data_IF_928531457818
#
_entry.id   IF_928531457818
#
_cell.length_a   1.000
_cell.length_b   1.000
_cell.length_c   1.000
_cell.angle_alpha   90.00
_cell.angle_beta   90.00
_cell.angle_gamma   90.00
#
_symmetry.space_group_name_H-M   'P 1'
#
loop_
_entity.id
_entity.type
_entity.pdbx_description
1 polymer ?
#
# COMPACT_ATOMS: atom_id res chain seq x y z
N UNK A 1 -9.78 3.29 39.10
CA UNK A 1 -9.65 2.53 37.39
C UNK A 1 -9.61 3.61 36.79
N UNK A 2 -8.25 4.01 35.86
CA UNK A 2 -8.05 5.26 34.71
C UNK A 2 -8.45 4.09 33.09
N UNK A 3 -9.73 5.18 33.01
CA UNK A 3 -10.21 4.09 31.62
C UNK A 3 -9.25 4.70 30.35
N UNK A 4 -8.60 3.38 30.21
CA UNK A 4 -7.52 3.24 29.39
C UNK A 4 -7.70 2.96 28.03
N UNK A 5 -8.76 4.10 27.62
CA UNK A 5 -9.56 3.93 26.01
C UNK A 5 -8.49 4.64 24.86
N UNK A 6 -7.48 3.35 24.26
CA UNK A 6 -6.83 3.98 23.37
C UNK A 6 -7.36 5.16 22.53
N UNK A 7 -6.80 5.96 22.00
CA UNK A 7 -7.32 7.10 21.04
C UNK A 7 -7.82 6.09 19.66
N UNK A 8 -8.25 6.85 18.52
CA UNK A 8 -8.46 6.58 17.45
C UNK A 8 -7.14 6.49 16.91
N UNK A 9 -6.36 7.45 17.39
CA UNK A 9 -5.28 7.73 16.46
C UNK A 9 -4.20 6.67 16.95
N UNK A 10 -4.21 6.66 18.05
CA UNK A 10 -3.14 5.19 18.71
C UNK A 10 -3.17 4.21 18.05
N UNK A 11 -5.07 3.30 17.98
CA UNK A 11 -5.20 2.55 16.58
C UNK A 11 -5.15 2.20 15.40
N UNK A 12 -4.67 3.43 15.16
CA UNK A 12 -3.84 3.97 13.69
C UNK A 12 -2.68 3.83 13.82
N UNK A 13 -2.08 3.46 14.83
CA UNK A 13 -0.55 3.58 15.26
C UNK A 13 0.19 4.87 15.25
N UNK A 14 -0.26 5.87 15.32
CA UNK A 14 0.05 7.40 14.85
C UNK A 14 -0.18 7.83 16.84
N UNK A 15 0.87 8.31 17.57
CA UNK A 15 1.74 8.60 18.73
C UNK A 15 0.33 9.90 19.17
N UNK A 16 0.37 9.98 20.22
CA UNK A 16 -0.02 10.80 21.39
C UNK A 16 1.01 11.91 20.89
N UNK A 17 0.13 13.67 20.69
CA UNK A 17 0.83 14.62 20.91
C UNK A 17 1.16 14.84 22.54
N UNK A 18 2.14 14.56 23.34
CA UNK A 18 3.10 14.68 24.42
C UNK A 18 3.20 15.73 24.13
N UNK A 19 3.19 16.90 25.42
CA UNK A 19 4.25 18.31 26.31
C UNK A 19 5.20 17.05 26.37
N UNK A 20 6.42 17.93 25.82
CA UNK A 20 7.81 17.49 25.87
C UNK A 20 8.04 17.10 27.52
N UNK A 21 8.01 15.89 27.68
CA UNK A 21 8.53 15.46 29.04
C UNK A 21 9.73 14.60 28.49
N UNK A 22 10.94 15.27 28.25
CA UNK A 22 12.13 14.72 27.87
C UNK A 22 13.07 13.32 28.07
N UNK A 23 12.28 12.63 28.88
CA UNK A 23 12.78 11.09 29.01
C UNK A 23 12.00 9.66 28.25
N UNK A 24 10.88 10.54 27.43
CA UNK A 24 10.07 9.28 26.44
C UNK A 24 11.02 9.58 25.13
N UNK A 25 11.33 7.70 24.81
CA UNK A 25 11.82 7.64 23.52
C UNK A 25 11.28 8.04 22.47
N UNK A 26 12.13 8.56 21.32
CA UNK A 26 11.77 9.37 20.19
C UNK A 26 10.78 8.24 19.22
N UNK A 27 11.36 7.25 19.53
CA UNK A 27 10.34 5.97 18.40
C UNK A 27 8.88 5.76 18.91
N UNK A 28 8.39 6.40 20.52
CA UNK A 28 7.51 6.18 21.19
C UNK A 28 6.78 7.36 20.69
N UNK A 29 7.09 8.50 19.73
CA UNK A 29 6.72 10.02 19.61
C UNK A 29 6.54 9.99 18.15
N UNK A 30 7.42 9.42 17.63
CA UNK A 30 6.89 9.34 15.80
C UNK A 30 6.15 8.55 15.28
N UNK A 31 5.23 8.92 14.23
CA UNK A 31 5.03 8.17 13.38
C UNK A 31 5.44 7.48 12.54
N UNK A 32 5.68 6.31 11.99
CA UNK A 32 6.83 5.19 11.89
C UNK A 32 8.17 5.37 11.91
N UNK A 33 8.34 5.59 13.33
CA UNK A 33 9.81 5.07 13.47
C UNK A 33 10.49 4.75 12.71
N UNK A 34 10.37 3.27 12.15
CA UNK A 34 10.97 2.59 11.70
C UNK A 34 10.79 2.73 9.87
N UNK A 35 10.54 3.75 9.80
CA UNK A 35 10.41 4.49 8.19
C UNK A 35 9.86 3.51 7.48
N UNK A 36 8.62 2.36 7.81
CA UNK A 36 7.82 1.62 7.09
C UNK A 36 7.48 1.28 5.72
N UNK A 37 7.01 2.55 6.02
CA UNK A 37 6.16 3.37 4.84
C UNK A 37 7.06 3.56 3.62
N UNK A 38 8.40 3.84 3.80
CA UNK A 38 9.07 4.69 2.61
C UNK A 38 10.27 3.20 2.27
N UNK A 39 10.13 2.30 3.03
CA UNK A 39 11.61 1.27 2.97
C UNK A 39 10.74 -0.05 2.53
N UNK A 40 11.60 -0.85 1.19
CA UNK A 40 10.91 -1.83 0.66
C UNK A 40 12.55 -3.02 1.17
N UNK A 41 11.80 -4.08 1.66
CA UNK A 41 12.49 -5.43 2.29
C UNK A 41 13.19 -6.02 0.33
N UNK A 42 13.44 -5.58 -0.38
CA UNK A 42 13.43 -6.49 -1.55
C UNK A 42 14.59 -4.44 -2.46
N UNK A 43 13.85 -3.92 -2.53
CA UNK A 43 14.51 -2.70 -3.03
C UNK A 43 15.38 -1.62 -2.44
N UNK A 44 17.19 -1.99 -2.49
CA UNK A 44 17.61 -1.76 -1.09
C UNK A 44 17.93 -0.10 -1.45
N UNK A 45 17.66 0.18 -2.81
CA UNK A 45 18.07 2.00 -2.80
C UNK A 45 16.29 2.54 -3.12
N UNK A 46 16.20 3.51 -1.84
CA UNK A 46 15.13 4.00 -2.25
C UNK A 46 14.31 4.93 -2.90
N UNK A 47 15.69 5.47 -3.81
CA UNK A 47 15.09 5.95 -5.24
C UNK A 47 14.52 5.55 -6.26
N UNK A 48 15.02 3.78 -6.42
CA UNK A 48 14.35 2.72 -7.26
C UNK A 48 12.94 2.77 -7.14
N UNK A 49 12.87 2.15 -5.84
CA UNK A 49 11.75 1.88 -4.94
C UNK A 49 10.89 3.29 -5.38
N UNK A 50 11.06 4.50 -4.59
CA UNK A 50 10.14 6.06 -5.27
C UNK A 50 9.70 6.22 -6.55
N UNK A 51 10.82 5.92 -7.03
CA UNK A 51 10.95 6.08 -8.96
C UNK A 51 10.02 4.98 -9.35
N UNK A 52 9.76 3.87 -8.75
CA UNK A 52 8.60 3.18 -9.10
C UNK A 52 7.15 2.89 -8.86
N UNK A 53 7.00 3.94 -7.48
CA UNK A 53 5.80 4.31 -7.65
C UNK A 53 5.19 5.67 -8.63
N UNK A 54 6.21 6.06 -8.30
CA UNK A 54 5.78 7.77 -9.57
C UNK A 54 5.45 7.23 -10.66
N UNK A 55 6.43 5.76 -11.17
CA UNK A 55 6.07 5.51 -12.50
C UNK A 55 4.35 4.99 -12.73
N UNK A 56 4.20 4.23 -12.27
CA UNK A 56 2.78 3.96 -11.70
C UNK A 56 1.89 4.45 -11.59
N UNK A 57 1.84 5.41 -10.40
CA UNK A 57 1.19 6.85 -10.60
C UNK A 57 1.07 7.58 -11.46
N UNK A 58 1.61 7.91 -12.76
CA UNK A 58 1.58 8.39 -14.06
C UNK A 58 0.90 7.57 -15.07
N UNK A 59 1.09 6.18 -14.80
CA UNK A 59 0.34 5.36 -15.73
C UNK A 59 -1.33 5.24 -15.58
N UNK A 60 -1.51 5.26 -13.94
CA UNK A 60 -2.57 5.44 -13.46
C UNK A 60 -3.53 6.98 -14.05
N UNK A 61 -2.42 7.73 -13.80
CA UNK A 61 -3.08 9.24 -13.95
C UNK A 61 -3.05 9.71 -15.37
N UNK A 62 -2.34 9.15 -16.41
CA UNK A 62 -2.75 9.24 -18.11
C UNK A 62 -4.08 8.38 -18.34
N UNK A 63 -3.67 7.13 -18.02
CA UNK A 63 -4.78 6.26 -18.28
C UNK A 63 -6.28 6.88 -17.71
N UNK A 64 -6.48 7.25 -16.84
CA UNK A 64 -7.53 7.91 -15.84
C UNK A 64 -7.94 9.29 -16.26
N UNK A 65 -7.12 10.02 -17.25
CA UNK A 65 -7.30 11.24 -18.33
C UNK A 65 -8.26 10.68 -19.60
N UNK A 66 -7.17 9.41 -20.71
CA UNK A 66 -7.76 9.29 -21.36
C UNK A 66 -9.76 8.34 -21.29
N UNK A 67 -9.71 7.47 -20.26
CA UNK A 67 -10.61 7.18 -19.92
C UNK A 67 -11.82 8.22 -20.15
N UNK A 68 -11.50 9.08 -18.91
CA UNK A 68 -12.10 10.33 -18.89
C UNK A 68 -12.63 11.16 -19.76
N UNK A 69 -11.75 11.68 -20.80
CA UNK A 69 -12.06 12.21 -22.30
C UNK A 69 -12.93 11.34 -23.12
N UNK A 70 -12.87 10.33 -22.94
CA UNK A 70 -13.54 9.38 -23.78
C UNK A 70 -15.16 8.89 -23.41
N UNK A 71 -15.18 9.33 -21.91
CA UNK A 71 -16.56 9.56 -21.21
C UNK A 71 -17.29 10.68 -21.87
N UNK A 72 -16.44 11.75 -21.49
CA UNK A 72 -16.63 13.19 -22.11
C UNK A 72 -16.85 13.02 -23.67
N UNK A 73 -16.65 12.61 -24.43
CA UNK A 73 -16.36 12.57 -25.91
C UNK A 73 -17.53 11.96 -26.19
N UNK A 74 -18.03 10.86 -25.46
CA UNK A 74 -19.43 10.36 -25.75
C UNK A 74 -20.56 10.53 -25.35
N UNK A 75 -20.53 12.04 -24.59
CA UNK A 75 -21.36 12.96 -23.64
C UNK A 75 -22.12 12.75 -22.70
N UNK A 76 -20.89 11.38 -21.63
CA UNK A 76 -21.23 10.45 -20.57
C UNK A 76 -20.28 11.06 -19.01
N UNK A 77 -19.22 12.14 -19.61
CA UNK A 77 -18.69 12.69 -18.52
C UNK A 77 -19.39 12.47 -17.41
N UNK A 78 -20.21 13.08 -16.84
CA UNK A 78 -21.11 13.45 -15.79
C UNK A 78 -21.09 12.27 -15.00
N UNK A 79 -21.09 10.72 -15.68
CA UNK A 79 -21.47 9.68 -14.83
C UNK A 79 -19.85 8.88 -14.44
N UNK A 80 -18.80 9.42 -15.00
CA UNK A 80 -17.77 9.21 -14.93
C UNK A 80 -17.56 8.64 -13.65
N UNK A 81 -17.46 9.59 -12.49
CA UNK A 81 -16.90 9.61 -10.93
C UNK A 81 -18.51 8.58 -9.94
N UNK A 82 -19.15 8.16 -11.01
CA UNK A 82 -20.38 7.04 -10.58
C UNK A 82 -20.08 5.59 -9.89
N UNK A 83 -19.01 5.33 -10.76
CA UNK A 83 -18.41 4.16 -10.84
C UNK A 83 -17.61 3.80 -9.99
N UNK A 84 -17.86 2.81 -8.57
CA UNK A 84 -16.89 2.56 -7.35
C UNK A 84 -15.22 2.30 -8.43
N UNK A 85 -15.46 1.58 -9.37
CA UNK A 85 -14.29 0.87 -10.23
C UNK A 85 -13.20 2.47 -10.46
N UNK A 86 -13.57 3.68 -11.11
CA UNK A 86 -13.07 4.74 -11.14
C UNK A 86 -12.63 5.39 -9.98
N UNK A 87 -13.74 5.99 -8.79
CA UNK A 87 -13.26 6.27 -7.60
C UNK A 87 -12.29 5.57 -6.93
N UNK A 88 -12.14 4.40 -6.87
CA UNK A 88 -10.54 3.40 -6.19
C UNK A 88 -9.86 3.86 -7.09
N UNK A 89 -9.76 3.29 -8.39
CA UNK A 89 -8.40 4.24 -9.33
C UNK A 89 -8.07 5.23 -9.14
N UNK A 90 -8.70 6.45 -8.92
CA UNK A 90 -7.91 7.74 -8.52
C UNK A 90 -7.56 7.80 -7.00
N UNK A 91 -8.07 6.74 -6.16
CA UNK A 91 -7.59 6.63 -4.85
C UNK A 91 -6.41 5.81 -5.11
N UNK A 92 -6.19 5.07 -5.64
CA UNK A 92 -5.11 4.32 -6.34
C UNK A 92 -3.46 5.41 -6.69
N UNK A 93 -3.97 6.26 -7.56
CA UNK A 93 -3.49 7.26 -8.25
C UNK A 93 -2.73 8.06 -7.01
N UNK A 94 -3.70 8.60 -6.34
CA UNK A 94 -3.56 9.86 -5.30
C UNK A 94 -2.10 8.55 -4.23
N UNK A 95 -2.71 7.68 -3.66
CA UNK A 95 -1.77 7.25 -3.29
C UNK A 95 -0.48 6.73 -3.95
N UNK A 96 -0.41 6.17 -4.76
CA UNK A 96 1.01 5.98 -5.41
C UNK A 96 1.99 7.15 -5.74
N UNK A 97 1.11 8.23 -6.11
CA UNK A 97 1.72 9.67 -6.33
C UNK A 97 2.36 10.47 -4.57
N UNK A 98 1.47 10.31 -3.40
CA UNK A 98 1.82 10.82 -2.41
C UNK A 98 2.94 9.71 -1.62
N UNK A 99 2.77 8.55 -1.97
CA UNK A 99 4.33 7.52 -1.05
C UNK A 99 5.23 7.45 -2.26
N UNK A 100 5.13 7.98 -3.37
CA UNK A 100 5.77 8.11 -3.95
C UNK A 100 7.08 9.08 -3.94
N UNK A 101 6.39 10.30 -3.65
CA UNK A 101 7.05 11.61 -3.23
C UNK A 101 7.72 11.60 -1.97
N UNK A 102 7.03 10.84 -0.80
CA UNK A 102 7.47 10.58 0.45
C UNK A 102 8.63 9.66 0.57
N UNK A 103 8.60 8.92 -0.28
CA UNK A 103 10.14 7.91 -0.80
C UNK A 103 10.91 8.60 -1.52
N UNK A 104 10.51 9.61 -1.89
CA UNK A 104 11.79 10.39 -2.97
C UNK A 104 12.46 11.36 -1.61
N UNK A 105 11.39 11.67 -0.95
CA UNK A 105 12.19 12.86 0.10
C UNK A 105 12.89 12.21 1.11
N UNK A 106 12.52 10.98 1.49
CA UNK A 106 13.54 10.10 1.94
C UNK A 106 14.53 9.80 1.26
N UNK A 107 14.90 9.35 0.09
CA UNK A 107 15.62 9.03 -0.23
C UNK A 107 16.62 10.40 -0.44
N UNK A 108 16.22 11.15 -0.72
CA UNK A 108 17.18 12.86 -0.57
C UNK A 108 18.08 12.78 0.36
N UNK A 109 17.17 12.94 1.65
CA UNK A 109 17.53 12.64 2.83
C UNK A 109 18.79 11.65 3.19
N UNK A 110 18.03 10.60 2.79
CA UNK A 110 19.06 9.45 3.55
C UNK A 110 20.50 9.31 2.23
N UNK A 111 20.41 9.68 1.21
CA UNK A 111 21.53 10.06 0.59
C UNK A 111 22.41 11.13 1.49
N UNK A 112 21.78 12.19 2.04
CA UNK A 112 22.74 13.38 2.68
C UNK A 112 23.27 12.90 4.41
N UNK A 113 22.16 12.21 5.20
CA UNK A 113 22.16 12.59 6.09
C UNK A 113 21.95 10.54 6.87
N UNK A 114 22.39 10.29 6.08
CA UNK A 114 22.37 8.07 6.17
C UNK A 114 20.90 7.37 7.09
N UNK A 115 21.29 6.63 7.18
CA UNK A 115 19.88 5.60 7.89
C UNK A 115 19.63 6.56 9.18
N UNK A 116 18.25 6.65 9.32
CA UNK A 116 17.33 7.80 10.18
C UNK A 116 16.79 8.86 9.74
N UNK A 117 16.99 9.55 8.69
CA UNK A 117 16.66 10.28 7.76
C UNK A 117 15.10 10.61 7.81
N UNK A 118 14.18 10.75 8.39
CA UNK A 118 12.85 11.32 8.09
C UNK A 118 12.57 11.64 7.22
N UNK A 119 11.09 11.92 6.48
CA UNK A 119 10.80 12.09 6.16
C UNK A 119 9.44 12.96 6.01
N UNK A 120 9.13 14.12 4.89
CA UNK A 120 7.82 15.00 5.47
C UNK A 120 6.35 14.58 6.08
N UNK A 121 5.58 13.40 6.15
CA UNK A 121 4.54 12.63 6.41
C UNK A 121 4.57 12.41 8.31
N UNK A 122 6.15 12.10 7.83
CA UNK A 122 6.53 11.86 9.28
C UNK A 122 6.86 12.71 10.42
N UNK A 123 7.44 13.55 10.10
CA UNK A 123 7.70 14.87 10.83
C UNK A 123 7.21 16.08 10.50
N UNK A 124 6.86 16.52 9.47
CA UNK A 124 5.91 17.80 9.17
C UNK A 124 4.59 17.78 9.13
N UNK A 125 4.24 16.44 8.80
CA UNK A 125 2.52 16.76 8.41
C UNK A 125 1.71 15.99 9.42
N UNK A 126 0.47 16.95 9.82
CA UNK A 126 -0.15 16.56 10.91
C UNK A 126 -1.32 15.17 11.12
N UNK A 127 -1.20 15.00 12.50
CA UNK A 127 -2.06 13.71 12.83
C UNK A 127 -3.24 13.15 11.76
N UNK A 128 -3.83 14.58 11.61
CA UNK A 128 -4.87 14.50 10.34
C UNK A 128 -4.66 13.81 9.13
N UNK A 129 -3.46 13.66 8.72
CA UNK A 129 -3.07 13.60 7.43
C UNK A 129 -2.23 12.87 7.50
N UNK A 130 -1.51 11.78 8.23
CA UNK A 130 -1.00 10.75 8.34
C UNK A 130 -2.05 10.00 9.04
N UNK A 131 -3.10 9.94 9.61
CA UNK A 131 -4.48 9.29 9.64
C UNK A 131 -5.04 8.94 8.21
N UNK A 132 -5.32 9.62 7.51
CA UNK A 132 -6.11 9.62 6.39
C UNK A 132 -4.69 8.87 5.54
N UNK A 133 -3.52 8.98 5.48
CA UNK A 133 -2.84 8.41 4.36
C UNK A 133 -2.65 6.31 5.08
N UNK A 134 -3.05 6.56 6.53
CA UNK A 134 -3.42 5.05 6.72
C UNK A 134 -4.73 4.21 6.28
N UNK A 135 -5.83 5.70 6.21
CA UNK A 135 -6.67 5.07 6.20
C UNK A 135 -6.30 5.02 4.20
N UNK A 136 -5.82 5.71 3.50
CA UNK A 136 -6.01 5.46 1.96
C UNK A 136 -5.20 4.03 1.83
N UNK A 137 -4.05 3.70 2.38
CA UNK A 137 -3.32 2.36 2.32
C UNK A 137 -4.16 1.35 2.35
N UNK A 138 -5.27 1.68 3.86
CA UNK A 138 -5.95 0.16 4.14
C UNK A 138 -6.93 0.57 3.06
N UNK A 139 -7.42 1.43 2.12
CA UNK A 139 -8.76 1.22 0.69
C UNK A 139 -7.59 0.81 -0.41
N UNK A 140 -6.46 1.27 -0.54
CA UNK A 140 -5.52 0.81 -1.90
C UNK A 140 -5.16 -0.76 -1.96
N UNK A 141 -4.88 -1.15 -0.41
CA UNK A 141 -4.33 -2.90 -0.53
C UNK A 141 -5.66 -3.59 -0.19
N UNK A 142 -6.72 -2.64 -0.29
CA UNK A 142 -7.90 -3.98 -0.41
C UNK A 142 -9.32 -3.89 -1.70
N UNK A 143 -9.75 -2.66 -1.94
CA UNK A 143 -10.22 -1.93 -2.38
C UNK A 143 -10.27 -2.54 -4.01
N UNK A 144 -9.03 -2.61 -4.55
CA UNK A 144 -8.39 -2.97 -6.00
C UNK A 144 -9.14 -4.63 -6.10
N UNK A 145 -8.93 -4.86 -5.42
CA UNK A 145 -9.30 -6.72 -5.23
C UNK A 145 -10.83 -7.52 -5.20
N UNK A 146 -11.30 -6.40 -4.23
CA UNK A 146 -13.21 -6.62 -4.69
C UNK A 146 -13.15 -6.02 -5.89
N UNK A 147 -12.75 -4.95 -6.52
CA UNK A 147 -13.22 -4.86 -7.68
C UNK A 147 -12.73 -5.43 -8.64
N UNK A 148 -11.91 -6.36 -8.68
CA UNK A 148 -11.31 -7.16 -9.81
C UNK A 148 -12.04 -8.40 -9.58
N UNK A 149 -12.58 -9.34 -8.26
CA UNK A 149 -13.22 -9.68 -8.01
C UNK A 149 -14.98 -9.94 -8.58
N UNK A 150 -15.22 -8.72 -8.21
CA UNK A 150 -17.19 -8.36 -8.75
C UNK A 150 -16.97 -8.17 -9.78
N UNK A 151 -15.64 -7.42 -10.93
CA UNK A 151 -16.05 -7.45 -12.38
C UNK A 151 -16.14 -8.67 -13.04
N UNK A 152 -14.77 -9.44 -12.89
CA UNK A 152 -14.99 -10.83 -13.41
C UNK A 152 -15.96 -11.61 -13.15
N UNK A 153 -16.27 -11.61 -11.88
CA UNK A 153 -17.54 -12.61 -11.33
C UNK A 153 -19.24 -12.65 -12.08
N UNK A 154 -19.00 -10.72 -11.89
CA UNK A 154 -20.82 -10.22 -12.53
C UNK A 154 -20.70 -9.44 -13.48
N UNK A 155 -19.80 -8.70 -14.12
CA UNK A 155 -20.00 -7.91 -15.20
C UNK A 155 -18.84 -8.72 -16.22
N UNK A 156 -17.91 -8.54 -16.24
CA UNK A 156 -16.86 -9.34 -17.34
C UNK A 156 -17.92 -10.27 -18.12
N UNK A 157 -17.04 -10.27 -19.34
CA UNK A 157 -17.78 -11.43 -20.58
C UNK A 157 -17.43 -11.05 -21.98
N UNK A 158 -17.59 -11.88 -23.13
CA UNK A 158 -16.75 -11.71 -24.31
C UNK A 158 -16.70 -10.52 -24.87
N UNK A 159 -17.19 -9.51 -24.53
CA UNK A 159 -17.51 -7.76 -24.75
C UNK A 159 -16.30 -7.38 -24.44
N UNK A 160 -15.63 -7.69 -23.21
CA UNK A 160 -14.56 -7.24 -23.08
C UNK A 160 -13.35 -7.35 -24.21
N UNK A 161 -13.18 -8.28 -24.85
CA UNK A 161 -12.31 -9.10 -25.73
C UNK A 161 -12.86 -8.18 -27.35
N UNK A 162 -13.82 -7.75 -27.92
CA UNK A 162 -14.18 -7.34 -29.11
C UNK A 162 -13.14 -6.15 -29.31
N UNK A 163 -13.10 -5.09 -28.98
CA UNK A 163 -12.11 -4.46 -29.36
C UNK A 163 -10.81 -4.21 -28.11
N UNK A 164 -9.97 -3.57 -29.40
CA UNK A 164 -8.41 -3.48 -28.40
C UNK A 164 -8.68 -1.97 -27.01
N UNK A 165 -9.59 -1.06 -27.43
CA UNK A 165 -9.79 0.03 -26.20
C UNK A 165 -10.56 -1.07 -25.26
N UNK A 166 -11.69 -1.95 -25.16
CA UNK A 166 -12.43 -2.19 -24.65
C UNK A 166 -11.46 -3.10 -23.79
N UNK A 167 -10.61 -3.89 -24.12
CA UNK A 167 -9.96 -4.88 -23.75
C UNK A 167 -8.42 -4.10 -22.61
N UNK A 168 -7.93 -2.94 -23.19
CA UNK A 168 -6.95 -2.32 -22.37
C UNK A 168 -7.73 -1.39 -21.55
N UNK A 169 -9.10 -0.87 -21.41
CA UNK A 169 -9.58 -0.20 -20.31
C UNK A 169 -9.77 -1.73 -19.30
N UNK A 170 -10.31 -2.66 -19.47
CA UNK A 170 -11.02 -3.94 -18.72
C UNK A 170 -9.81 -3.95 -17.72
N UNK A 171 -8.35 -4.06 -18.79
CA UNK A 171 -7.20 -4.56 -18.03
C UNK A 171 -6.53 -3.77 -17.34
N UNK A 172 -6.77 -2.19 -17.48
CA UNK A 172 -5.65 -1.43 -16.43
C UNK A 172 -6.64 -0.97 -15.32
N UNK A 173 -8.05 -0.43 -15.04
CA UNK A 173 -8.77 -0.55 -14.28
C UNK A 173 -9.49 -1.89 -13.50
N UNK A 174 -9.26 -3.27 -13.91
CA UNK A 174 -9.30 -4.38 -12.89
C UNK A 174 -8.63 -5.28 -12.97
N UNK A 175 -7.30 -5.58 -13.80
CA UNK A 175 -5.96 -6.10 -13.56
C UNK A 175 -4.82 -5.79 -12.71
N UNK A 176 -4.80 -4.59 -13.46
CA UNK A 176 -3.75 -3.93 -13.32
C UNK A 176 -3.93 -2.99 -12.02
N UNK A 177 -5.14 -2.71 -12.07
CA UNK A 177 -5.52 -2.25 -9.88
C UNK A 177 -5.24 -3.08 -9.14
N UNK A 178 -5.57 -4.45 -9.16
CA UNK A 178 -5.02 -5.19 -8.40
C UNK A 178 -3.37 -5.88 -7.92
N UNK A 179 -3.26 -5.65 -9.70
CA UNK A 179 -1.60 -6.08 -9.62
C UNK A 179 -0.60 -4.72 -8.84
N UNK A 180 -0.65 -3.82 -8.80
CA UNK A 180 -0.66 -2.64 -8.69
C UNK A 180 -0.29 -2.79 -7.11
N UNK A 181 -1.56 -2.68 -6.60
CA UNK A 181 -1.85 -3.25 -4.96
C UNK A 181 -1.01 -4.05 -4.78
N UNK A 182 -0.88 -5.61 -5.27
CA UNK A 182 -0.61 -6.48 -4.70
C UNK A 182 1.10 -6.47 -4.84
N UNK A 183 1.64 -5.74 -5.52
CA UNK A 183 3.18 -5.20 -5.76
C UNK A 183 3.09 -4.36 -4.67
N UNK A 184 2.46 -3.02 -4.16
CA UNK A 184 2.43 -2.32 -3.12
C UNK A 184 2.97 -3.08 -1.35
N UNK A 185 1.46 -3.99 -1.41
CA UNK A 185 1.44 -5.30 -0.37
C UNK A 185 2.61 -5.91 -0.12
N UNK A 186 3.29 -6.55 -1.23
CA UNK A 186 4.35 -7.63 -1.21
C UNK A 186 5.52 -6.60 -1.00
N UNK A 187 5.97 -5.73 -2.16
CA UNK A 187 7.26 -4.81 -2.32
C UNK A 187 7.90 -4.00 -0.87
N UNK A 188 6.91 -3.41 0.08
CA UNK A 188 6.90 -2.52 0.49
C UNK A 188 7.24 -3.23 2.35
N UNK A 189 8.08 -2.31 3.25
CA UNK A 189 7.78 -2.25 4.70
C UNK A 189 6.57 -1.77 5.27
N UNK A 190 5.48 -1.53 4.59
CA UNK A 190 4.20 -1.14 4.97
C UNK A 190 3.59 -2.15 6.60
N UNK A 191 3.12 -1.24 7.28
CA UNK A 191 2.61 -2.06 8.87
C UNK A 191 1.37 -3.04 8.22
N UNK A 192 1.46 -4.27 8.46
CA UNK A 192 -0.19 -4.70 8.28
C UNK A 192 -1.29 -3.73 8.58
N UNK A 193 -2.03 -3.74 8.20
CA UNK A 193 -3.48 -2.69 7.94
C UNK A 193 -4.64 -2.86 9.49
N UNK A 194 -4.43 -2.05 10.30
CA UNK A 194 -4.61 -1.47 10.84
C UNK A 194 -6.50 -2.46 11.47
N UNK A 195 -6.80 -3.32 12.53
CA UNK A 195 -8.14 -4.00 12.52
C UNK A 195 -9.13 -2.55 12.29
N UNK A 196 -9.10 -1.08 13.31
CA UNK A 196 -9.90 -0.08 13.22
C UNK A 196 -10.12 0.35 11.91
N UNK A 197 -9.26 0.33 10.50
CA UNK A 197 -9.40 0.39 9.50
C UNK A 197 -10.90 -0.11 8.65
N UNK A 198 -10.79 -1.60 9.30
CA UNK A 198 -11.74 -2.35 8.46
C UNK A 198 -13.40 -1.73 8.94
N UNK A 199 -13.65 -1.67 9.74
CA UNK A 199 -15.01 -0.61 9.68
C UNK A 199 -15.47 0.85 8.82
N UNK A 200 -13.85 1.26 8.56
CA UNK A 200 -13.83 2.38 7.90
C UNK A 200 -14.36 2.26 6.83
N UNK A 201 -13.42 0.97 6.09
CA UNK A 201 -13.32 0.38 4.54
C UNK A 201 -15.30 -0.04 4.25
N UNK A 202 -15.60 -1.02 5.17
CA UNK A 202 -17.07 -1.19 4.69
C UNK A 202 -17.67 0.08 4.75
N UNK A 203 -17.62 1.06 6.11
CA UNK A 203 -18.71 2.41 5.72
C UNK A 203 -17.82 2.66 4.45
N UNK A 204 -17.00 3.25 3.68
CA UNK A 204 -16.69 3.66 2.56
C UNK A 204 -17.83 2.77 1.60
N UNK A 205 -17.49 1.68 1.31
CA UNK A 205 -17.91 0.56 0.67
C UNK A 205 -19.32 0.86 0.47
N UNK A 206 -20.30 1.04 1.93
CA UNK A 206 -21.54 1.66 2.07
C UNK A 206 -22.00 2.64 1.06
N UNK A 207 -21.13 3.97 1.54
CA UNK A 207 -21.40 5.17 1.32
C UNK A 207 -21.32 5.46 -0.39
N UNK A 208 -20.59 4.39 -0.95
CA UNK A 208 -20.73 3.88 -2.40
C UNK A 208 -22.46 3.73 -2.96
N UNK A 209 -22.70 2.98 -2.18
CA UNK A 209 -24.20 2.16 -2.48
C UNK A 209 -25.37 3.97 -2.31
N UNK A 210 -25.03 4.78 -2.13
CA UNK A 210 -25.55 6.47 -1.47
C UNK A 210 -24.99 6.64 -2.79
N UNK A 211 -23.74 7.10 -3.61
CA UNK A 211 -23.71 7.34 -4.98
C UNK A 211 -24.80 6.58 -5.93
N UNK A 212 -24.20 5.51 -6.10
CA UNK A 212 -25.44 4.57 -6.83
C UNK A 212 -26.80 5.12 -6.78
N UNK A 213 -27.01 5.15 -5.84
CA UNK A 213 -28.63 5.48 -5.31
C UNK A 213 -28.77 7.03 -6.31
N UNK A 214 -27.78 8.45 -5.59
CA UNK A 214 -27.96 9.66 -6.43
C UNK A 214 -27.67 9.60 -7.86
N UNK A 215 -26.65 8.54 -8.58
CA UNK A 215 -27.03 8.44 -9.96
C UNK A 215 -28.07 8.14 -11.12
N UNK A 216 -28.87 7.14 -9.85
CA UNK A 216 -30.11 6.69 -10.72
C UNK A 216 -31.06 7.59 -10.65
N UNK A 217 -31.35 8.61 -9.49
CA UNK A 217 -31.77 9.86 -9.32
C UNK A 217 -31.44 10.71 -9.92
N UNK A 218 -30.30 11.42 -10.52
CA UNK A 218 -29.85 12.12 -11.25
C UNK A 218 -30.17 11.85 -12.49
N UNK A 219 -29.40 10.79 -13.06
CA UNK A 219 -28.90 10.27 -14.59
C UNK A 219 -29.62 9.43 -15.10
N UNK A 220 -30.74 8.56 -14.17
CA UNK A 220 -31.56 7.85 -14.64
C UNK A 220 -31.23 6.16 -14.71
N UNK A 221 -30.28 6.11 -14.53
CA UNK A 221 -29.58 4.63 -14.52
C UNK A 221 -29.09 3.76 -13.39
N UNK A 222 -28.41 2.79 -12.69
CA UNK A 222 -28.03 1.71 -12.05
C UNK A 222 -26.49 1.85 -12.40
N UNK A 223 -25.58 2.14 -11.91
CA UNK A 223 -24.03 1.91 -12.13
C UNK A 223 -23.62 0.44 -12.40
N UNK A 224 -24.39 -0.55 -11.89
CA UNK A 224 -24.36 -1.50 -12.03
C UNK A 224 -25.80 -2.24 -11.95
N UNK A 225 -25.57 -3.27 -13.02
CA UNK A 225 -27.26 -4.36 -13.37
C UNK A 225 -27.54 -5.29 -11.78
N UNK A 226 -26.30 -5.35 -11.43
CA UNK A 226 -26.62 -6.12 -10.23
C UNK A 226 -27.30 -5.14 -8.88
N UNK A 227 -27.41 -3.57 -8.95
CA UNK A 227 -27.75 -2.74 -8.17
C UNK A 227 -29.36 -2.48 -8.69
N UNK A 228 -30.07 -2.80 -9.84
CA UNK A 228 -31.05 -2.28 -10.46
C UNK A 228 -32.26 -3.60 -9.81
N UNK A 229 -33.47 -3.06 -9.62
CA UNK A 229 -33.85 -3.66 -8.82
C UNK A 229 -35.26 -4.46 -9.82
N UNK A 230 -35.17 -3.75 -10.96
CA UNK A 230 -36.33 -4.15 -12.15
C UNK A 230 -35.96 -4.87 -13.00
N UNK A 231 -34.26 -5.62 -13.09
CA UNK A 231 -33.70 -6.03 -13.04
C UNK A 231 -34.62 -8.02 -13.12
N UNK A 232 -34.66 -8.87 -13.94
CA UNK A 232 -35.39 -10.12 -14.01
C UNK A 232 -34.89 -10.81 -12.56
N UNK A 233 -35.95 -10.61 -11.45
CA UNK A 233 -35.53 -11.47 -10.01
C UNK A 233 -34.20 -10.48 -9.40
N UNK A 234 -33.29 -9.63 -9.92
CA UNK A 234 -32.20 -8.93 -8.94
C UNK A 234 -32.85 -8.09 -8.09
N UNK A 235 -33.95 -7.50 -7.61
CA UNK A 235 -34.42 -7.00 -6.88
C UNK A 235 -34.74 -8.23 -5.45
N UNK A 236 -34.98 -9.03 -5.73
CA UNK A 236 -34.50 -9.95 -4.26
C UNK A 236 -33.06 -10.60 -4.07
N UNK A 237 -32.43 -10.50 -5.08
CA UNK A 237 -30.87 -10.52 -4.92
C UNK A 237 -30.21 -9.45 -4.36
N UNK A 238 -30.74 -8.40 -4.39
CA UNK A 238 -29.78 -7.05 -4.32
C UNK A 238 -29.08 -6.97 -2.97
N UNK A 239 -29.75 -7.30 -1.86
CA UNK A 239 -29.43 -7.79 -0.29
C UNK A 239 -28.33 -8.49 -0.34
N UNK A 240 -28.25 -9.81 -0.84
CA UNK A 240 -27.38 -10.68 -1.05
C UNK A 240 -26.03 -10.53 -1.59
N UNK A 241 -26.10 -9.27 -2.83
CA UNK A 241 -24.81 -8.62 -3.48
C UNK A 241 -24.24 -8.05 -2.40
N UNK A 242 -24.81 -7.03 -1.62
CA UNK A 242 -24.36 -5.66 -0.59
C UNK A 242 -23.91 -6.60 -0.02
N UNK A 243 -24.54 -7.87 0.55
CA UNK A 243 -23.93 -8.74 2.05
C UNK A 243 -22.91 -9.02 1.51
N UNK A 244 -22.97 -9.83 0.14
CA UNK A 244 -21.56 -11.01 -0.03
C UNK A 244 -20.75 -10.13 -0.55
N UNK A 245 -20.72 -8.68 -0.95
CA UNK A 245 -19.62 -8.04 -1.66
C UNK A 245 -18.71 -7.38 0.09
N UNK A 246 -20.01 -6.78 0.65
CA UNK A 246 -19.32 -6.52 2.41
C UNK A 246 -18.80 -7.67 3.15
N UNK A 247 -19.00 -8.97 2.92
CA UNK A 247 -18.39 -10.21 3.64
C UNK A 247 -16.94 -10.43 2.80
N UNK A 248 -17.44 -10.22 1.81
CA UNK A 248 -15.78 -10.26 0.78
C UNK A 248 -14.41 -9.32 1.29
N UNK A 249 -15.46 -8.00 1.66
CA UNK A 249 -14.48 -6.90 1.53
C UNK A 249 -13.09 -7.71 3.26
N UNK A 250 -14.49 -7.97 4.30
CA UNK A 250 -14.30 -8.54 5.64
C UNK A 250 -12.98 -9.76 5.04
N UNK A 251 -13.02 -10.94 4.56
CA UNK A 251 -12.45 -11.69 3.92
C UNK A 251 -10.99 -11.22 3.64
N UNK A 252 -11.15 -10.19 2.35
CA UNK A 252 -9.98 -9.65 1.72
C UNK A 252 -8.82 -8.65 2.50
N UNK A 253 -9.30 -8.36 3.61
CA UNK A 253 -8.87 -7.45 4.73
C UNK A 253 -8.27 -8.36 5.32
N UNK A 254 -8.75 -9.52 6.23
CA UNK A 254 -8.22 -10.71 6.62
C UNK A 254 -6.90 -11.17 6.53
N UNK A 255 -7.26 -11.49 4.77
CA UNK A 255 -5.96 -12.05 3.94
C UNK A 255 -4.79 -11.13 3.85
N UNK A 256 -5.24 -10.13 3.50
CA UNK A 256 -4.12 -8.89 3.18
C UNK A 256 -3.63 -8.39 4.47
N UNK A 257 -3.92 -8.49 5.98
CA UNK A 257 -3.61 -8.32 7.29
C UNK A 257 -2.61 -9.37 7.41
N UNK A 258 -2.81 -10.66 7.06
CA UNK A 258 -1.90 -11.90 7.54
C UNK A 258 -1.00 -11.87 6.38
N UNK A 259 -1.32 -11.69 5.29
CA UNK A 259 -0.18 -11.57 4.01
C UNK A 259 1.04 -10.30 4.43
N UNK A 260 0.67 -9.35 5.04
CA UNK A 260 1.65 -8.04 5.27
C UNK A 260 2.17 -8.38 6.92
N UNK A 261 1.67 -9.33 7.82
CA UNK A 261 2.38 -9.89 8.85
C UNK A 261 3.02 -11.04 8.23
N UNK A 262 2.82 -11.94 7.03
CA UNK A 262 3.85 -13.14 7.03
C UNK A 262 5.16 -12.13 6.41
N UNK A 263 4.99 -11.15 5.47
CA UNK A 263 6.11 -10.91 4.81
C UNK A 263 6.96 -9.84 5.74
N UNK A 264 6.43 -9.63 6.61
CA UNK A 264 7.12 -8.62 7.85
C UNK A 264 8.24 -9.81 8.75
N UNK A 265 7.52 -11.04 8.80
CA UNK A 265 8.19 -12.08 9.36
C UNK A 265 9.23 -12.51 8.54
N UNK A 266 8.90 -13.15 7.31
CA UNK A 266 9.92 -13.42 6.42
C UNK A 266 11.19 -12.53 6.05
N UNK A 267 10.56 -10.54 6.28
CA UNK A 267 11.48 -9.67 5.71
C UNK A 267 12.61 -9.74 7.11
N UNK A 268 12.11 -9.81 8.18
CA UNK A 268 12.72 -9.86 9.24
C UNK A 268 14.12 -11.62 9.62
N UNK A 269 13.56 -12.58 9.09
CA UNK A 269 14.18 -13.47 9.32
C UNK A 269 15.67 -14.00 7.92
N UNK A 270 14.91 -13.46 7.08
CA UNK A 270 16.11 -12.77 6.15
C UNK A 270 17.22 -12.19 6.07
N UNK A 271 16.81 -10.44 6.88
CA UNK A 271 17.52 -9.76 7.88
C UNK A 271 18.44 -10.49 8.55
N UNK A 272 17.89 -11.43 9.67
CA UNK A 272 18.93 -12.04 10.51
C UNK A 272 19.61 -12.91 9.66
N UNK A 273 19.49 -13.48 9.09
CA UNK A 273 20.52 -14.56 8.16
C UNK A 273 21.17 -13.67 7.42
N UNK A 274 21.41 -12.44 6.56
CA UNK A 274 22.45 -11.61 6.52
C UNK A 274 23.49 -11.78 6.94
N UNK A 275 22.95 -10.93 8.39
CA UNK A 275 23.57 -10.15 9.57
C UNK A 275 24.55 -11.39 9.98
N UNK A 276 24.17 -12.23 10.34
CA UNK A 276 24.73 -13.61 10.70
C UNK A 276 25.80 -13.89 9.55
N UNK A 277 25.30 -14.03 7.99
CA UNK A 277 26.48 -14.46 7.30
C UNK A 277 27.73 -13.41 7.32
N UNK A 278 27.40 -12.16 7.33
CA UNK A 278 28.14 -11.12 7.15
C UNK A 278 29.29 -11.02 8.63
N UNK A 279 28.85 -11.28 9.94
CA UNK A 279 29.61 -11.47 10.76
C UNK A 279 30.60 -12.46 10.65
N UNK A 280 29.98 -14.21 9.73
CA UNK A 280 30.71 -15.29 9.82
C UNK A 280 31.85 -14.66 8.60
N UNK A 281 31.24 -13.86 8.00
CA UNK A 281 32.62 -14.18 6.84
C UNK A 281 33.47 -12.56 7.39
N UNK A 282 33.09 -11.33 8.40
CA UNK A 282 34.02 -11.18 9.22
C UNK A 282 34.81 -11.66 9.81
N UNK A 283 34.66 -12.54 10.85
CA UNK A 283 35.19 -13.73 11.82
C UNK A 283 36.48 -14.08 10.98
N UNK A 284 36.05 -14.27 9.77
CA UNK A 284 36.93 -15.64 8.61
C UNK A 284 38.34 -14.54 8.28
N UNK A 285 37.83 -13.04 7.83
CA UNK A 285 38.80 -12.54 7.34
C UNK A 285 39.73 -11.37 8.81
N UNK A 286 39.45 -11.81 9.62
CA UNK A 286 40.20 -11.46 10.71
C UNK A 286 41.15 -12.30 11.43
N UNK A 287 40.50 -13.46 11.29
CA UNK A 287 41.42 -15.11 11.74
C UNK A 287 42.17 -15.16 10.49
N UNK A 288 41.92 -14.96 8.97
CA UNK A 288 43.03 -14.96 8.24
C UNK A 288 43.91 -14.08 8.02
N UNK A 289 43.87 -13.10 8.77
CA UNK A 289 44.61 -11.79 8.75
C UNK A 289 45.81 -12.05 10.28
N UNK A 290 45.25 -12.66 11.16
CA UNK A 290 46.08 -12.94 12.53
C UNK A 290 46.65 -14.44 12.20
N UNK A 291 46.49 -15.13 11.35
CA UNK A 291 47.28 -16.48 11.12
C UNK A 291 48.05 -15.80 9.73
N UNK A 292 48.26 -15.19 8.85
CA UNK A 292 49.25 -14.36 8.33
C UNK A 292 50.08 -13.56 9.05
N UNK A 293 50.08 -12.60 10.40
CA UNK A 293 50.70 -12.04 10.71
C UNK A 293 51.61 -13.19 11.68
N UNK A 294 51.00 -13.97 12.09
CA UNK A 294 51.96 -15.27 12.62
C UNK A 294 52.80 -16.16 12.20
N UNK A 295 52.79 -16.24 10.89
CA UNK A 295 53.25 -16.76 9.75
C UNK A 295 54.41 -15.71 9.63
N UNK A 296 54.28 -14.69 9.58
CA UNK A 296 55.12 -13.05 8.75
C UNK A 296 56.28 -13.11 10.16
N UNK A 297 55.86 -13.32 11.44
CA UNK A 297 56.63 -12.77 12.69
C UNK A 297 57.62 -14.42 13.07
N UNK A 298 56.95 -15.38 12.83
CA UNK A 298 57.95 -17.13 12.33
C UNK A 298 58.88 -17.15 11.60
N UNK A 299 58.60 -16.36 10.23
CA UNK A 299 59.86 -16.25 9.23
C UNK A 299 60.73 -15.28 9.35
N UNK A 300 60.68 -14.34 10.24
CA UNK A 300 61.30 -13.10 10.52
C UNK A 300 62.27 -13.93 11.63
N UNK A 301 61.61 -14.25 12.78
CA UNK A 301 62.72 -15.09 13.58
C UNK A 301 63.56 -16.36 13.94
N UNK A 302 63.00 -17.02 13.09
CA UNK A 302 63.63 -18.00 11.98
C UNK A 302 64.66 -17.93 11.24
N UNK A 303 64.98 -16.41 10.19
CA UNK A 303 65.76 -16.42 9.50
C UNK A 303 66.99 -15.72 9.75
N UNK A 304 66.92 -15.28 11.47
CA UNK A 304 68.44 -14.66 12.05
C UNK A 304 69.25 -15.56 12.76
N UNK A 305 69.53 -17.29 12.38
CA UNK A 305 70.22 -17.99 12.72
C UNK A 305 70.59 -18.66 11.57
N UNK A 306 71.42 -18.19 10.94
CA UNK A 306 72.66 -19.00 10.06
C UNK A 306 73.94 -17.67 9.80
#
# INVERSE_FOLDING_TARGET
MTNNRKSFYALLGIPPKHKLDEKSDWASRTFDPEHKYVTSPIFRNPFIFGGLRIIVALYILITTIIFLEEYVSQGNGDSYLSYFTNLTYIGLCAYFFASGVQTICYALRWRRNGAGAGYPLQQSWPRFLQGLHVILYSTVITFPFIVTIVYWALLGGPHVWETTWSSWNAVSVHILNAFFAACELVFTNSPPVPWITLPVTILLLGSYLGVAYITYETQGFYTYSFLDPSEDGSGKLLPAYVIGIAVGQCILFTVVHFIAVLRQKLAAKYKRVIVLDEGRKAKRRKGKARGGKAKAKDAEEGGGRG
#
